data_IF_531222174787
#
_entry.id   IF_531222174787
#
_cell.length_a   1.000
_cell.length_b   1.000
_cell.length_c   1.000
_cell.angle_alpha   90.00
_cell.angle_beta   90.00
_cell.angle_gamma   90.00
#
_symmetry.space_group_name_H-M   'P 1'
#
loop_
_entity.id
_entity.type
_entity.pdbx_description
1 polymer ?
#
# COMPACT_ATOMS: atom_id res chain seq x y z
N UNK A 1 30.79 23.98 -10.80
CA UNK A 1 29.76 22.94 -11.61
C UNK A 1 30.09 21.54 -10.49
N UNK A 2 29.19 21.33 -9.98
CA UNK A 2 29.00 19.77 -9.00
C UNK A 2 28.46 18.89 -9.77
N UNK A 3 29.35 17.94 -10.03
CA UNK A 3 28.98 16.48 -11.12
C UNK A 3 27.89 15.89 -10.58
N UNK A 4 26.91 15.44 -11.64
CA UNK A 4 25.35 14.98 -10.87
C UNK A 4 25.83 13.81 -10.17
N UNK A 5 27.12 13.21 -10.93
CA UNK A 5 27.74 11.91 -9.92
C UNK A 5 27.72 12.02 -8.21
N UNK A 6 28.00 13.40 -7.64
CA UNK A 6 28.25 13.55 -6.10
C UNK A 6 26.95 13.71 -5.48
N UNK A 7 26.10 13.96 -6.46
CA UNK A 7 25.02 15.14 -6.11
C UNK A 7 24.11 13.76 -5.79
N UNK A 8 23.76 12.46 -6.32
CA UNK A 8 22.96 11.37 -6.34
C UNK A 8 23.93 10.50 -4.81
N UNK A 9 25.27 10.05 -4.54
CA UNK A 9 25.88 9.55 -3.37
C UNK A 9 25.45 10.42 -2.51
N UNK A 10 25.45 12.03 -2.19
CA UNK A 10 25.30 12.40 -1.17
C UNK A 10 23.52 12.41 -0.68
N UNK A 11 22.33 12.21 -1.10
CA UNK A 11 21.37 11.99 -1.08
C UNK A 11 20.71 10.08 -0.59
N UNK A 12 22.00 9.27 -1.53
CA UNK A 12 21.70 7.97 -0.75
C UNK A 12 22.13 7.88 0.55
N UNK A 13 23.31 8.93 1.27
CA UNK A 13 23.89 8.61 2.61
C UNK A 13 22.81 9.74 3.54
N UNK A 14 21.94 10.53 2.52
CA UNK A 14 20.57 11.32 3.68
C UNK A 14 19.66 10.01 3.65
N UNK A 15 19.10 9.50 3.34
CA UNK A 15 18.56 8.59 2.80
C UNK A 15 18.19 7.36 4.37
N UNK A 16 19.91 7.51 4.38
CA UNK A 16 20.19 5.85 5.18
C UNK A 16 20.76 6.02 6.57
N UNK A 17 20.60 7.63 7.54
CA UNK A 17 20.67 8.30 8.34
C UNK A 17 20.01 8.67 9.33
N UNK A 18 18.84 8.35 9.47
CA UNK A 18 18.09 8.50 10.62
C UNK A 18 16.66 8.12 10.99
N UNK A 19 17.00 7.60 11.99
CA UNK A 19 16.09 6.80 13.17
C UNK A 19 14.80 7.77 13.22
N UNK A 20 14.79 9.04 12.68
CA UNK A 20 13.37 10.17 13.17
C UNK A 20 13.27 10.23 11.93
N UNK A 21 11.93 10.23 11.71
CA UNK A 21 10.82 10.85 10.23
C UNK A 21 11.00 10.15 8.98
N UNK A 22 10.18 9.30 8.62
CA UNK A 22 9.31 8.92 7.26
C UNK A 22 8.73 9.99 6.94
N UNK A 23 8.00 10.77 7.26
CA UNK A 23 7.37 11.68 6.97
C UNK A 23 8.60 12.83 5.97
N UNK A 24 9.83 13.37 6.63
CA UNK A 24 10.64 13.28 5.76
C UNK A 24 11.20 12.95 5.03
N UNK A 25 11.63 11.82 4.99
CA UNK A 25 11.85 11.14 3.57
C UNK A 25 10.96 10.71 2.18
N UNK A 26 9.48 10.70 2.87
CA UNK A 26 8.60 10.63 1.87
C UNK A 26 8.29 12.29 0.98
N UNK A 27 8.23 13.13 2.07
CA UNK A 27 8.47 14.15 1.66
C UNK A 27 9.59 15.19 0.63
N UNK A 28 10.99 14.64 0.62
CA UNK A 28 12.00 14.45 0.31
C UNK A 28 11.78 14.07 -1.55
N UNK A 29 11.15 12.56 -1.40
CA UNK A 29 10.91 12.17 -2.33
C UNK A 29 9.78 13.04 -3.57
N UNK A 30 8.77 13.38 -2.73
CA UNK A 30 8.01 14.32 -3.68
C UNK A 30 8.56 15.63 -3.94
N UNK A 31 9.30 16.23 -3.29
CA UNK A 31 10.03 17.12 -4.30
C UNK A 31 11.41 17.12 -5.60
N UNK A 32 11.52 15.63 -5.59
CA UNK A 32 12.16 15.43 -6.22
C UNK A 32 11.97 14.64 -7.70
N UNK A 33 10.40 14.50 -7.31
CA UNK A 33 9.55 13.63 -8.72
C UNK A 33 8.28 14.47 -8.90
N UNK A 34 8.95 16.03 -9.25
CA UNK A 34 7.72 17.05 -10.19
C UNK A 34 7.58 16.14 -11.64
N UNK A 35 7.46 14.78 -11.73
CA UNK A 35 6.86 14.48 -13.00
C UNK A 35 5.21 14.74 -13.15
N UNK A 36 4.42 15.53 -13.80
CA UNK A 36 3.05 15.94 -13.29
C UNK A 36 2.62 14.98 -14.18
N UNK A 37 2.22 13.37 -13.43
CA UNK A 37 1.10 12.70 -14.05
C UNK A 37 -0.30 13.33 -13.71
N UNK A 38 -1.00 13.41 -14.76
CA UNK A 38 -2.17 14.35 -13.91
C UNK A 38 -3.06 13.27 -13.46
N UNK A 39 -3.50 13.89 -12.26
CA UNK A 39 -4.15 12.85 -11.49
C UNK A 39 -6.06 13.53 -11.25
N UNK A 40 -7.25 12.80 -10.63
CA UNK A 40 -8.27 13.41 -10.69
C UNK A 40 -8.27 12.83 -8.97
N UNK A 41 -9.14 13.49 -8.66
CA UNK A 41 -9.43 13.63 -6.76
C UNK A 41 -11.15 12.90 -7.47
N UNK A 42 -11.42 11.98 -6.37
CA UNK A 42 -12.92 11.79 -6.22
C UNK A 42 -12.91 11.30 -4.73
N UNK A 43 -14.26 11.95 -4.82
CA UNK A 43 -15.02 11.55 -3.18
C UNK A 43 -15.55 9.88 -3.28
N UNK A 44 -15.46 9.19 -2.15
CA UNK A 44 -16.15 8.22 -2.01
C UNK A 44 -17.00 8.19 -0.77
N UNK A 45 -16.96 9.26 -0.30
CA UNK A 45 -17.66 9.26 0.90
C UNK A 45 -17.87 10.62 1.49
N UNK A 46 -18.75 11.42 2.82
CA UNK A 46 -18.77 12.93 2.89
C UNK A 46 -17.46 13.03 3.98
N UNK A 47 -16.77 12.24 4.21
CA UNK A 47 -15.69 13.22 5.38
C UNK A 47 -15.18 13.69 4.57
N UNK A 48 -14.18 14.23 5.05
CA UNK A 48 -13.00 15.52 4.50
C UNK A 48 -11.91 14.37 4.03
N UNK A 49 -11.70 13.46 4.67
CA UNK A 49 -10.36 12.60 3.83
C UNK A 49 -11.63 11.31 3.11
N UNK A 50 -12.57 11.36 3.25
CA UNK A 50 -12.85 10.42 2.57
C UNK A 50 -12.95 10.78 0.63
N UNK A 51 -11.75 10.85 0.48
CA UNK A 51 -11.08 11.09 -1.25
C UNK A 51 -10.07 10.36 -1.51
N UNK A 52 -9.69 10.05 -3.05
CA UNK A 52 -8.83 9.20 -3.03
C UNK A 52 -8.59 9.79 -4.89
N UNK A 53 -6.81 9.75 -5.07
CA UNK A 53 -6.60 10.11 -6.65
C UNK A 53 -6.49 9.32 -6.78
N UNK A 54 -6.85 9.65 -8.35
CA UNK A 54 -6.58 8.22 -9.68
C UNK A 54 -5.45 9.19 -10.67
N UNK A 55 -4.77 8.08 -10.70
CA UNK A 55 -3.68 8.36 -12.10
C UNK A 55 -4.24 7.01 -13.25
N UNK A 56 -4.41 7.99 -14.18
CA UNK A 56 -4.48 6.87 -15.12
C UNK A 56 -3.12 5.96 -16.13
N UNK A 57 -3.29 4.56 -16.21
CA UNK A 57 -1.89 3.83 -16.84
C UNK A 57 -1.39 4.47 -18.16
N UNK A 58 -0.18 5.04 -18.53
CA UNK A 58 0.52 5.28 -19.13
C UNK A 58 1.11 4.47 -20.30
N UNK A 59 1.30 4.47 -21.27
CA UNK A 59 2.39 4.09 -22.69
C UNK A 59 3.50 4.30 -21.92
N UNK A 60 4.67 3.95 -22.88
CA UNK A 60 6.06 4.60 -22.63
C UNK A 60 6.72 5.78 -23.53
N UNK A 61 5.57 6.65 -23.44
CA UNK A 61 6.28 7.88 -23.67
C UNK A 61 4.77 9.05 -23.42
N UNK A 62 4.53 8.41 -22.14
CA UNK A 62 3.44 8.83 -21.12
C UNK A 62 2.47 9.38 -21.89
N UNK A 63 1.60 8.84 -22.61
CA UNK A 63 -0.05 9.01 -22.88
C UNK A 63 -0.55 7.78 -22.50
N UNK A 64 -2.20 8.73 -22.05
CA UNK A 64 -2.79 7.21 -21.20
C UNK A 64 -3.12 6.12 -22.29
N UNK A 65 -3.26 5.20 -21.55
CA UNK A 65 -3.53 3.46 -22.41
C UNK A 65 -4.72 3.80 -22.92
N UNK A 66 -5.10 3.61 -24.27
CA UNK A 66 -6.57 3.23 -24.66
C UNK A 66 -6.81 1.93 -24.73
N UNK A 67 -6.14 0.66 -24.03
CA UNK A 67 -6.59 -0.35 -23.55
C UNK A 67 -6.91 -0.72 -22.50
N UNK A 68 -7.54 -1.13 -21.61
CA UNK A 68 -7.67 -1.79 -19.90
C UNK A 68 -6.34 -2.10 -19.77
N UNK A 69 -6.05 -1.46 -18.11
CA UNK A 69 -4.63 -1.87 -17.96
C UNK A 69 -5.12 -2.32 -16.57
N UNK A 70 -4.19 -3.16 -15.85
CA UNK A 70 -4.56 -3.60 -14.63
C UNK A 70 -4.18 -2.21 -13.43
N UNK A 71 -5.06 -2.99 -12.16
CA UNK A 71 -5.38 -1.38 -11.58
C UNK A 71 -4.77 -1.71 -9.69
N UNK A 72 -4.46 -0.62 -9.43
CA UNK A 72 -3.35 -0.98 -8.13
C UNK A 72 -4.13 -0.18 -6.83
N UNK A 73 -4.72 -0.17 -6.27
CA UNK A 73 -5.16 0.70 -5.06
C UNK A 73 -4.59 0.86 -4.06
N UNK A 74 -4.05 1.70 -3.90
CA UNK A 74 -2.53 1.94 -2.66
C UNK A 74 -3.04 2.68 -1.48
N UNK A 75 -3.07 1.66 -0.20
CA UNK A 75 -2.55 2.36 0.87
C UNK A 75 -1.70 3.05 1.94
N UNK A 76 -1.67 4.58 2.20
CA UNK A 76 -0.65 4.91 2.57
C UNK A 76 -0.52 4.45 3.92
N UNK A 77 1.16 4.58 4.78
CA UNK A 77 1.34 4.70 5.86
C UNK A 77 1.26 5.69 6.91
N UNK A 78 1.36 5.77 7.80
CA UNK A 78 1.41 6.92 8.99
C UNK A 78 1.14 6.52 9.94
N UNK A 79 1.34 4.96 10.80
CA UNK A 79 1.04 4.61 11.75
C UNK A 79 -0.41 5.10 12.31
N UNK A 80 -1.62 4.73 11.67
CA UNK A 80 -3.01 5.34 11.74
C UNK A 80 -3.12 6.21 11.98
N UNK A 81 -2.15 7.10 12.65
CA UNK A 81 -2.07 8.72 13.31
C UNK A 81 -1.64 9.90 12.37
N UNK A 82 -1.21 9.61 10.98
CA UNK A 82 -0.77 10.44 10.06
C UNK A 82 -0.56 9.59 8.97
N UNK A 83 -0.46 10.83 7.76
CA UNK A 83 -0.14 10.23 6.22
C UNK A 83 -1.46 10.91 5.25
N UNK A 84 -0.70 11.27 4.32
CA UNK A 84 -1.88 11.67 3.39
C UNK A 84 -1.70 10.85 1.94
N UNK A 85 -2.48 11.00 0.98
CA UNK A 85 -1.97 10.00 -0.81
C UNK A 85 -1.57 11.39 -1.22
N UNK A 86 -1.01 12.58 -1.03
CA UNK A 86 -0.35 13.32 -1.65
C UNK A 86 1.10 13.26 -1.32
N UNK A 87 0.99 12.77 0.27
CA UNK A 87 2.54 12.18 0.50
C UNK A 87 3.37 10.82 -0.42
N UNK A 88 2.25 9.76 -1.03
CA UNK A 88 2.62 9.36 -1.79
C UNK A 88 2.44 9.15 -3.44
N UNK A 89 2.09 10.57 -3.95
CA UNK A 89 1.54 10.33 -5.16
C UNK A 89 2.55 10.23 -6.35
N UNK A 90 4.30 10.18 -5.87
CA UNK A 90 5.30 9.74 -6.36
C UNK A 90 5.00 7.93 -6.67
N UNK A 91 4.23 7.40 -5.83
CA UNK A 91 3.77 5.63 -5.77
C UNK A 91 3.04 5.88 -7.01
N UNK A 92 2.04 6.74 -6.60
CA UNK A 92 0.81 6.76 -7.84
C UNK A 92 1.08 7.02 -9.16
N UNK A 93 2.34 8.37 -9.78
CA UNK A 93 2.71 8.24 -11.07
C UNK A 93 3.47 7.03 -11.24
N UNK A 94 4.20 6.41 -10.41
CA UNK A 94 5.22 5.28 -10.71
C UNK A 94 4.42 4.24 -10.91
N UNK A 95 3.30 3.84 -10.66
CA UNK A 95 2.16 3.22 -10.87
C UNK A 95 1.73 3.27 -12.71
N UNK A 96 1.58 4.62 -12.55
CA UNK A 96 0.60 5.10 -13.79
C UNK A 96 1.63 4.82 -14.89
N UNK A 97 3.03 5.20 -14.59
CA UNK A 97 4.43 4.83 -16.19
C UNK A 97 4.49 3.83 -15.88
N UNK A 98 4.27 1.96 -15.26
CA UNK A 98 3.94 1.17 -15.68
C UNK A 98 3.03 1.03 -16.02
N UNK A 99 2.24 1.73 -16.57
CA UNK A 99 0.84 1.10 -17.07
C UNK A 99 -0.12 0.43 -16.19
N UNK A 100 -0.37 1.22 -15.24
CA UNK A 100 -1.48 0.85 -14.71
C UNK A 100 -1.90 1.60 -14.05
N UNK A 101 -3.50 1.62 -13.90
CA UNK A 101 -4.47 2.83 -13.38
C UNK A 101 -4.15 2.62 -11.92
N UNK A 102 -3.87 3.46 -11.07
CA UNK A 102 -3.36 3.49 -9.72
C UNK A 102 -4.82 4.57 -8.69
N UNK A 103 -5.05 3.83 -7.76
CA UNK A 103 -5.85 4.85 -7.17
C UNK A 103 -5.31 4.68 -5.45
N UNK A 104 -5.35 6.02 -5.11
CA UNK A 104 -4.30 6.52 -3.60
C UNK A 104 -5.25 6.95 -2.56
N UNK A 105 -6.17 5.93 -1.95
CA UNK A 105 -7.25 6.56 -0.83
C UNK A 105 -6.83 7.29 0.25
N UNK A 106 -7.14 8.43 0.74
CA UNK A 106 -6.96 9.07 2.09
C UNK A 106 -8.13 7.95 2.99
N UNK A 107 -7.88 7.85 4.65
CA UNK A 107 -8.91 6.81 5.53
C UNK A 107 -8.60 7.94 6.00
N UNK A 108 -9.85 7.74 7.09
CA UNK A 108 -9.53 8.66 8.40
C UNK A 108 -8.40 8.04 9.57
N UNK A 109 -7.86 9.29 10.39
CA UNK A 109 -6.57 8.76 11.00
C UNK A 109 -6.80 8.99 12.70
N UNK A 110 -6.10 8.67 14.15
CA UNK A 110 -6.53 9.00 14.95
C UNK A 110 -6.13 11.07 15.20
N UNK A 111 -6.62 11.01 16.29
CA UNK A 111 -7.45 10.37 16.78
C UNK A 111 -9.02 10.48 17.12
N UNK A 112 -9.01 10.80 15.83
CA UNK A 112 -10.68 11.33 15.21
C UNK A 112 -11.57 10.31 14.82
N UNK A 113 -10.43 9.33 14.26
CA UNK A 113 -11.24 7.92 13.53
C UNK A 113 -10.04 6.93 14.11
N UNK A 114 -10.93 6.09 14.83
CA UNK A 114 -10.31 4.40 15.48
C UNK A 114 -10.67 3.24 14.99
N UNK A 115 -9.69 2.05 14.84
CA UNK A 115 -10.14 0.87 14.74
C UNK A 115 -11.74 0.37 15.38
N UNK A 116 -12.54 -0.13 14.25
CA UNK A 116 -12.19 -0.59 12.82
C UNK A 116 -12.41 0.55 11.73
N UNK A 117 -12.85 1.86 12.56
CA UNK A 117 -13.49 2.75 10.93
C UNK A 117 -12.60 3.26 10.16
N UNK A 118 -11.67 3.20 10.69
CA UNK A 118 -10.36 3.83 9.55
C UNK A 118 -10.35 2.40 8.63
N UNK A 119 -10.39 1.03 9.00
CA UNK A 119 -10.56 -0.28 8.27
C UNK A 119 -11.68 0.07 6.73
N UNK A 120 -12.85 0.23 7.54
CA UNK A 120 -14.16 0.61 6.65
C UNK A 120 -14.36 1.79 6.01
N UNK A 121 -13.21 3.09 6.30
CA UNK A 121 -13.35 3.66 4.96
C UNK A 121 -12.17 3.09 3.53
N UNK A 122 -11.10 2.32 4.09
CA UNK A 122 -10.70 1.27 2.78
C UNK A 122 -11.53 0.73 2.23
N UNK A 123 -11.94 -0.29 3.30
CA UNK A 123 -13.21 -0.96 2.43
C UNK A 123 -14.38 0.09 1.77
N UNK A 124 -14.66 0.53 1.96
CA UNK A 124 -15.42 2.19 1.39
C UNK A 124 -14.53 2.36 0.38
N UNK A 125 -13.36 2.84 -0.15
CA UNK A 125 -13.01 3.33 -1.39
C UNK A 125 -12.72 2.30 -1.77
N UNK A 126 -12.02 0.87 -1.78
CA UNK A 126 -11.99 -0.12 -2.46
C UNK A 126 -13.17 -0.45 -3.12
N UNK A 127 -14.70 -0.75 -2.53
CA UNK A 127 -15.46 -1.27 -3.34
C UNK A 127 -16.27 0.25 -4.10
N UNK A 128 -16.00 1.37 -3.99
CA UNK A 128 -16.33 2.38 -4.95
C UNK A 128 -14.89 2.49 -5.98
N UNK A 129 -14.15 2.10 -5.87
CA UNK A 129 -13.06 2.34 -6.46
C UNK A 129 -13.27 1.46 -7.88
N UNK A 130 -13.41 0.23 -7.12
CA UNK A 130 -13.39 -0.69 -8.05
C UNK A 130 -14.71 -0.95 -8.79
N UNK A 131 -15.71 -0.22 -8.52
CA UNK A 131 -17.44 0.00 -9.58
C UNK A 131 -17.27 1.20 -10.29
N UNK A 132 -15.70 2.05 -10.64
CA UNK A 132 -15.62 2.84 -11.66
C UNK A 132 -14.56 3.04 -12.15
N UNK A 133 -13.50 1.72 -11.62
CA UNK A 133 -11.98 1.91 -12.49
C UNK A 133 -12.32 1.71 -13.82
N UNK A 134 -13.54 1.22 -14.30
CA UNK A 134 -13.43 1.07 -16.05
C UNK A 134 -13.54 2.53 -17.03
N UNK A 135 -14.29 3.89 -16.05
CA UNK A 135 -13.82 5.22 -16.11
C UNK A 135 -12.86 5.90 -16.55
N UNK A 136 -11.94 4.99 -15.90
CA UNK A 136 -10.22 5.27 -15.83
C UNK A 136 -9.34 4.71 -16.72
N UNK A 137 -10.13 3.89 -17.58
CA UNK A 137 -9.40 2.38 -18.16
C UNK A 137 -8.66 1.29 -17.44
N UNK A 138 -9.21 1.38 -16.43
CA UNK A 138 -8.91 -0.34 -15.11
C UNK A 138 -9.75 -1.45 -15.97
N UNK A 139 -9.23 -2.37 -15.87
CA UNK A 139 -9.62 -3.45 -15.97
C UNK A 139 -10.09 -4.74 -14.62
N UNK A 140 -11.72 -4.52 -14.54
CA UNK A 140 -12.35 -4.94 -13.72
C UNK A 140 -11.72 -6.15 -12.89
N UNK A 141 -10.89 -7.36 -14.20
CA UNK A 141 -10.57 -8.95 -13.36
C UNK A 141 -9.56 -8.46 -12.85
N UNK A 142 -8.53 -7.49 -12.75
CA UNK A 142 -7.46 -7.55 -12.56
C UNK A 142 -6.92 -5.98 -11.57
N UNK A 143 -7.55 -6.36 -10.79
CA UNK A 143 -7.27 -5.27 -9.27
C UNK A 143 -6.74 -5.83 -8.16
N UNK A 144 -5.46 -5.43 -7.67
CA UNK A 144 -4.31 -5.50 -7.05
C UNK A 144 -4.62 -4.77 -5.55
N UNK A 145 -5.20 -4.72 -4.08
CA UNK A 145 -4.89 -3.97 -3.40
C UNK A 145 -3.48 -4.32 -2.75
N UNK A 146 -2.97 -2.46 -2.54
CA UNK A 146 -1.53 -2.93 -2.36
C UNK A 146 -1.50 -1.45 -1.45
N UNK A 147 -0.66 -1.84 0.16
CA UNK A 147 0.04 -0.55 0.95
C UNK A 147 1.06 -0.50 1.59
N UNK A 148 1.45 -0.07 2.17
CA UNK A 148 2.67 0.55 2.86
C UNK A 148 2.58 0.71 4.68
N UNK A 149 3.32 -0.36 5.10
CA UNK A 149 3.23 -0.05 6.70
C UNK A 149 1.54 -0.23 7.25
N UNK A 150 1.07 0.71 8.14
CA UNK A 150 0.04 0.93 8.51
C UNK A 150 -1.20 0.88 7.60
N UNK A 151 -0.46 1.07 6.17
CA UNK A 151 -1.60 0.91 4.98
C UNK A 151 -1.68 -0.50 4.73
N UNK A 152 -0.38 -0.86 4.98
CA UNK A 152 -0.55 -2.78 4.22
C UNK A 152 -1.50 -3.57 5.46
N UNK A 153 -1.24 -2.98 6.75
CA UNK A 153 -1.98 -3.52 7.70
C UNK A 153 -3.43 -3.07 7.52
N UNK A 154 -4.17 -1.86 7.34
CA UNK A 154 -5.38 -2.06 7.15
C UNK A 154 -5.68 -3.00 5.67
N UNK A 155 -5.17 -2.90 4.70
CA UNK A 155 -5.21 -3.05 3.21
C UNK A 155 -5.49 -4.96 3.32
N UNK A 156 -4.43 -5.65 4.47
CA UNK A 156 -4.68 -6.39 4.41
C UNK A 156 -5.76 -7.21 5.21
N UNK A 157 -6.50 -6.21 6.26
CA UNK A 157 -8.08 -6.65 6.92
C UNK A 157 -8.46 -6.45 5.90
N UNK A 158 -9.00 -5.36 4.60
CA UNK A 158 -9.43 -5.65 4.00
C UNK A 158 -9.54 -6.87 2.71
N UNK A 159 -8.27 -7.27 2.82
CA UNK A 159 -8.21 -8.28 1.93
C UNK A 159 -8.63 -9.71 2.51
N UNK A 160 -8.32 -9.92 3.75
CA UNK A 160 -8.73 -11.23 4.18
C UNK A 160 -9.79 -11.23 4.81
N UNK A 161 -10.59 -10.22 5.84
CA UNK A 161 -11.60 -10.32 6.72
C UNK A 161 -12.81 -9.86 5.91
N UNK A 162 -13.45 -10.81 5.19
CA UNK A 162 -14.68 -10.60 4.53
C UNK A 162 -15.43 -9.78 5.03
N UNK A 163 -15.76 -9.40 6.62
CA UNK A 163 -16.55 -8.80 7.39
C UNK A 163 -17.01 -7.04 6.58
N UNK A 164 -15.53 -6.78 6.39
CA UNK A 164 -15.34 -5.03 5.55
C UNK A 164 -15.48 -5.04 4.39
N UNK A 165 -15.18 -5.91 3.74
CA UNK A 165 -16.04 -5.73 2.00
C UNK A 165 -17.87 -6.13 2.19
N UNK A 166 -18.02 -6.73 3.02
CA UNK A 166 -19.33 -7.13 2.84
C UNK A 166 -20.69 -6.11 3.33
N UNK A 167 -20.34 -5.24 4.33
CA UNK A 167 -20.79 -4.30 4.51
C UNK A 167 -21.18 -2.98 3.13
N UNK A 168 -20.15 -3.42 2.14
CA UNK A 168 -20.21 -2.17 1.12
C UNK A 168 -21.15 -3.27 0.06
N UNK A 169 -21.82 -4.17 0.05
CA UNK A 169 -22.25 -5.25 -0.74
C UNK A 169 -21.80 -6.22 -1.46
N UNK A 170 -20.51 -6.18 -1.08
CA UNK A 170 -19.10 -7.46 -1.85
C UNK A 170 -18.71 -8.21 -0.92
N UNK A 171 -17.44 -8.85 -1.86
CA UNK A 171 -16.33 -9.81 -1.05
C UNK A 171 -14.60 -9.13 -1.61
N UNK A 172 -13.90 -10.44 -0.77
CA UNK A 172 -12.97 -9.98 -1.40
C UNK A 172 -12.48 -10.31 -2.58
N UNK A 173 -13.43 -11.28 -3.50
CA UNK A 173 -13.13 -11.84 -4.75
C UNK A 173 -13.39 -10.83 -6.10
N UNK A 174 -13.55 -9.58 -5.38
CA UNK A 174 -13.86 -8.59 -6.70
C UNK A 174 -11.98 -8.00 -7.16
N UNK A 175 -11.21 -8.47 -5.58
CA UNK A 175 -10.07 -8.24 -5.61
C UNK A 175 -9.03 -9.61 -6.30
N UNK A 176 -8.05 -9.24 -6.97
CA UNK A 176 -6.94 -10.43 -7.75
C UNK A 176 -5.70 -10.50 -7.33
N UNK A 177 -5.23 -10.11 -6.26
CA UNK A 177 -4.52 -10.66 -5.00
C UNK A 177 -4.41 -9.07 -4.24
N UNK A 178 -2.86 -9.11 -3.36
CA UNK A 178 -2.55 -8.34 -2.15
C UNK A 178 -1.45 -8.31 -2.39
N UNK A 179 -0.56 -7.12 -1.86
CA UNK A 179 0.60 -6.90 -1.92
C UNK A 179 0.84 -5.71 -0.75
N UNK A 180 1.78 -6.30 -0.18
CA UNK A 180 1.95 -5.59 1.13
C UNK A 180 3.90 -5.48 1.80
N UNK A 181 3.96 -3.84 1.65
CA UNK A 181 5.08 -3.30 1.45
C UNK A 181 5.18 -3.10 3.58
N UNK A 182 6.21 -3.83 4.06
CA UNK A 182 6.75 -3.61 5.55
C UNK A 182 5.29 -3.46 6.29
N UNK A 183 4.31 -4.28 6.45
CA UNK A 183 3.47 -4.26 6.89
C UNK A 183 3.38 -5.15 8.14
N UNK A 184 2.63 -4.52 9.04
CA UNK A 184 1.94 -5.11 10.59
C UNK A 184 0.85 -6.02 10.33
N UNK A 185 1.27 -7.33 10.30
CA UNK A 185 -0.26 -8.16 10.55
C UNK A 185 -0.39 -9.00 11.71
N UNK A 186 1.00 -8.92 12.72
CA UNK A 186 0.81 -9.80 13.48
C UNK A 186 1.51 -9.62 14.93
N UNK A 187 1.42 -8.36 15.22
CA UNK A 187 2.22 -7.47 16.65
C UNK A 187 1.31 -7.97 17.57
N UNK A 188 2.12 -7.83 18.94
CA UNK A 188 1.79 -7.20 20.11
C UNK A 188 1.50 -6.31 20.53
N UNK A 189 0.35 -5.86 21.59
CA UNK A 189 0.23 -4.69 21.78
C UNK A 189 0.77 -4.16 22.61
N UNK A 190 2.25 -3.59 22.41
CA UNK A 190 2.50 -3.98 23.48
C UNK A 190 3.76 -2.08 23.62
N UNK A 191 2.88 -1.12 22.66
CA UNK A 191 3.34 0.02 22.97
C UNK A 191 2.04 0.88 23.42
N UNK A 192 2.17 2.45 23.77
CA UNK A 192 1.35 3.28 23.88
C UNK A 192 0.37 3.72 22.67
N UNK A 193 1.16 3.77 21.22
CA UNK A 193 0.53 3.92 19.93
C UNK A 193 -0.37 2.79 20.22
N UNK A 194 0.24 1.28 19.94
CA UNK A 194 -0.96 0.35 19.80
C UNK A 194 -2.33 0.20 20.67
N UNK A 195 -1.81 0.13 22.14
CA UNK A 195 -2.90 0.23 22.73
C UNK A 195 -3.89 1.53 22.66
N UNK A 196 -3.42 2.12 22.37
CA UNK A 196 -4.42 3.52 22.25
C UNK A 196 -5.17 3.09 20.88
N UNK A 197 -4.64 3.07 19.73
CA UNK A 197 -4.97 2.67 18.36
C UNK A 197 -6.46 1.63 18.36
N UNK A 198 -5.98 0.49 19.14
CA UNK A 198 -6.70 -1.00 18.95
C UNK A 198 -7.22 -0.89 20.63
N UNK A 199 -7.77 0.50 21.09
CA UNK A 199 -8.32 0.05 22.72
C UNK A 199 -9.69 -0.05 22.47
N UNK A 200 -9.87 -1.19 23.14
CA UNK A 200 -11.48 -1.63 22.75
C UNK A 200 -11.51 -3.14 24.10
N UNK A 201 -12.76 -3.83 23.67
CA UNK A 201 -12.90 -5.06 24.10
C UNK A 201 -11.82 -6.07 24.08
N UNK A 202 -11.13 -7.26 24.56
CA UNK A 202 -10.38 -8.46 24.41
C UNK A 202 -10.48 -8.55 22.75
N UNK A 203 -11.46 -9.05 22.32
CA UNK A 203 -11.70 -9.75 20.83
C UNK A 203 -11.29 -8.65 19.75
N UNK A 204 -11.26 -7.25 20.25
CA UNK A 204 -10.56 -6.20 19.04
C UNK A 204 -9.13 -6.40 19.12
N UNK A 205 -8.85 -7.29 19.57
CA UNK A 205 -6.90 -7.36 19.55
C UNK A 205 -7.13 -8.41 18.63
N UNK A 206 -7.76 -9.40 18.61
CA UNK A 206 -7.73 -10.78 17.99
C UNK A 206 -8.20 -9.79 16.69
N UNK A 207 -9.28 -8.81 16.25
CA UNK A 207 -9.88 -8.42 14.97
C UNK A 207 -8.83 -7.57 14.45
N UNK A 208 -8.09 -7.04 14.97
CA UNK A 208 -7.05 -6.22 14.66
C UNK A 208 -5.59 -6.85 13.81
N UNK A 209 -5.90 -8.38 13.86
CA UNK A 209 -4.56 -9.09 13.43
C UNK A 209 -4.66 -9.78 11.66
N UNK A 210 -4.48 -9.27 11.11
CA UNK A 210 -4.75 -9.74 9.42
C UNK A 210 -4.40 -11.16 9.53
N UNK A 211 -3.50 -11.67 10.42
CA UNK A 211 -2.87 -13.38 10.55
C UNK A 211 -3.98 -14.33 10.90
N UNK A 212 -5.49 -13.58 11.64
CA UNK A 212 -6.44 -14.41 11.97
C UNK A 212 -7.28 -14.78 11.20
N UNK A 213 -7.56 -13.90 10.00
CA UNK A 213 -8.51 -13.94 9.10
C UNK A 213 -8.13 -15.03 7.67
N UNK A 214 -6.79 -15.35 7.61
CA UNK A 214 -5.78 -15.84 6.26
C UNK A 214 -6.80 -17.26 6.33
N UNK A 215 -7.77 -17.57 5.79
CA UNK A 215 -8.24 -19.18 4.81
C UNK A 215 -7.88 -19.29 3.83
N UNK A 216 -7.85 -20.48 3.20
CA UNK A 216 -7.57 -21.17 1.63
C UNK A 216 -8.29 -20.16 0.61
N UNK A 217 -9.39 -19.50 1.18
CA UNK A 217 -9.83 -18.34 -0.29
C UNK A 217 -9.11 -17.34 -0.06
N UNK A 218 -8.32 -17.17 0.59
CA UNK A 218 -7.31 -15.63 0.71
C UNK A 218 -6.71 -15.32 -0.69
N UNK A 219 -6.54 -14.50 -0.51
CA UNK A 219 -5.83 -13.71 -1.77
C UNK A 219 -4.89 -13.95 -2.38
N UNK A 220 -4.12 -14.31 -3.75
CA UNK A 220 -2.99 -15.10 -3.77
C UNK A 220 -2.11 -13.40 -2.88
N UNK A 221 -0.48 -13.77 -2.53
CA UNK A 221 -0.34 -12.23 -1.70
C UNK A 221 1.53 -12.26 -2.51
N UNK A 222 1.62 -10.89 -2.31
CA UNK A 222 3.44 -10.47 -2.20
C UNK A 222 3.19 -9.60 -0.83
N UNK A 223 4.66 -10.20 -0.29
CA UNK A 223 4.98 -9.54 0.36
C UNK A 223 6.56 -9.02 0.37
N UNK A 224 6.98 -7.48 0.78
CA UNK A 224 7.61 -7.04 0.38
C UNK A 224 8.24 -6.35 1.71
N UNK A 225 9.80 -7.04 2.78
CA UNK A 225 10.45 -6.22 3.64
C UNK A 225 12.05 -5.72 3.47
N UNK A 226 11.92 -5.11 4.44
CA UNK A 226 13.33 -4.38 4.81
C UNK A 226 13.61 -5.83 6.12
N UNK A 227 15.07 -6.03 5.84
CA UNK A 227 15.84 -7.28 7.21
C UNK A 227 16.14 -6.69 8.12
N UNK A 228 16.53 -4.79 7.81
CA UNK A 228 16.88 -4.34 9.00
C UNK A 228 15.54 -3.44 9.52
N UNK A 229 14.18 -3.85 9.26
CA UNK A 229 12.87 -3.01 9.85
C UNK A 229 13.09 -3.07 11.62
N UNK A 230 12.79 -1.75 11.92
CA UNK A 230 13.13 -1.65 13.31
C UNK A 230 11.30 -1.04 13.46
N UNK A 231 10.80 -0.82 12.66
CA UNK A 231 9.77 0.35 12.84
C UNK A 231 8.71 -1.01 13.22
N UNK A 232 8.16 -1.91 11.79
CA UNK A 232 7.60 -3.09 12.01
C UNK A 232 8.43 -4.37 11.80
N UNK A 233 8.69 -4.96 12.89
CA UNK A 233 9.44 -6.38 13.23
C UNK A 233 9.21 -7.74 11.76
N UNK A 234 10.53 -7.09 11.23
CA UNK A 234 9.83 -8.48 10.17
C UNK A 234 9.51 -9.99 10.48
N UNK A 235 9.36 -10.13 11.21
CA UNK A 235 8.50 -10.96 12.33
C UNK A 235 7.02 -11.05 11.52
N UNK A 236 6.49 -10.05 11.53
CA UNK A 236 5.02 -9.42 10.82
C UNK A 236 4.80 -10.43 9.53
N UNK A 237 5.65 -10.36 8.35
CA UNK A 237 5.91 -11.14 7.38
C UNK A 237 6.16 -12.33 7.04
N UNK A 238 7.25 -12.97 8.26
CA UNK A 238 6.88 -14.14 8.00
C UNK A 238 5.60 -15.03 8.96
N UNK A 239 4.98 -14.61 10.03
CA UNK A 239 3.88 -14.90 10.47
C UNK A 239 2.75 -14.72 9.25
N UNK A 240 2.67 -13.96 8.47
CA UNK A 240 1.58 -14.00 7.73
C UNK A 240 1.81 -15.15 6.46
N UNK A 241 3.33 -14.87 6.33
CA UNK A 241 2.79 -15.68 5.00
C UNK A 241 3.64 -17.23 5.29
N UNK A 242 3.68 -17.50 6.79
CA UNK A 242 3.59 -18.62 7.17
C UNK A 242 1.74 -19.23 7.21
N UNK A 243 1.17 -18.54 7.44
CA UNK A 243 -0.42 -18.63 7.48
C UNK A 243 -1.13 -18.81 6.45
N UNK A 244 -0.37 -18.22 4.87
CA UNK A 244 -0.82 -18.37 4.00
C UNK A 244 -0.45 -19.87 3.54
N UNK A 245 0.94 -20.05 3.24
CA UNK A 245 1.45 -21.25 3.05
C UNK A 245 0.68 -22.21 3.35
N UNK A 246 0.00 -21.98 4.94
CA UNK A 246 -0.87 -23.63 5.73
C UNK A 246 -2.08 -23.58 5.58
N UNK A 247 -2.74 -22.54 4.97
CA UNK A 247 -3.80 -22.22 4.40
C UNK A 247 -3.93 -22.70 2.67
N UNK A 248 -2.58 -23.05 2.32
CA UNK A 248 -2.43 -23.44 0.82
C UNK A 248 -2.36 -22.41 0.03
N UNK A 249 -2.15 -20.89 0.14
CA UNK A 249 -2.69 -20.02 -0.50
C UNK A 249 -1.30 -19.51 -1.23
N UNK A 250 -0.99 -19.52 -2.54
CA UNK A 250 -0.41 -18.19 -3.39
C UNK A 250 0.88 -17.56 -2.62
N UNK A 251 1.70 -17.35 -1.76
CA UNK A 251 2.50 -16.26 -0.97
C UNK A 251 3.74 -16.37 -1.72
N UNK A 252 4.12 -14.97 -2.29
CA UNK A 252 5.91 -14.69 -2.63
C UNK A 252 6.42 -13.58 -1.58
N UNK A 253 7.49 -13.80 -1.13
CA UNK A 253 8.30 -13.05 -0.34
C UNK A 253 9.82 -12.02 -0.73
N UNK A 254 9.90 -11.12 -0.74
CA UNK A 254 10.79 -9.83 -1.46
C UNK A 254 11.25 -9.66 -0.18
N UNK A 255 12.82 -10.34 0.28
CA UNK A 255 13.33 -9.65 1.62
C UNK A 255 14.77 -8.84 0.75
N UNK A 256 15.12 -7.45 1.56
CA UNK A 256 15.98 -6.70 1.22
C UNK A 256 16.53 -6.30 1.94
N UNK A 257 18.28 -5.78 1.71
CA UNK A 257 18.53 -5.09 2.83
C UNK A 257 17.85 -3.88 3.07
N UNK A 258 17.56 -3.48 4.05
CA UNK A 258 17.62 -2.41 4.23
C UNK A 258 15.96 -2.00 5.81
N UNK A 259 15.78 -0.88 5.83
CA UNK A 259 15.10 -0.45 6.68
C UNK A 259 13.99 -0.23 6.21
N UNK A 260 12.57 0.32 6.98
CA UNK A 260 11.07 0.65 6.85
C UNK A 260 10.73 0.82 5.82
N UNK A 261 11.55 1.95 5.02
CA UNK A 261 11.18 2.61 3.82
C UNK A 261 11.60 2.13 2.51
N UNK A 262 12.57 0.98 2.63
CA UNK A 262 12.97 0.76 1.39
C UNK A 262 12.34 -0.15 0.95
N UNK A 263 10.81 -1.05 1.15
CA UNK A 263 10.05 -1.40 0.70
C UNK A 263 9.25 -0.77 -0.71
N UNK A 264 8.76 0.98 -0.57
CA UNK A 264 7.98 1.77 -0.66
C UNK A 264 9.06 2.64 -1.63
N UNK A 265 10.01 2.98 -1.10
CA UNK A 265 11.41 4.10 -1.63
C UNK A 265 11.83 3.30 -2.91
N UNK A 266 11.56 1.67 -3.42
CA UNK A 266 11.60 0.86 -4.71
C UNK A 266 11.17 1.83 -5.64
N UNK A 267 9.63 2.56 -5.16
CA UNK A 267 9.32 3.27 -6.56
C UNK A 267 9.44 4.84 -7.02
N UNK A 268 10.45 5.15 -5.68
CA UNK A 268 11.23 6.51 -6.19
C UNK A 268 11.93 6.51 -7.32
N UNK A 269 11.69 8.04 -8.26
CA UNK A 269 12.04 7.95 -9.70
C UNK A 269 13.33 7.32 -9.69
N UNK A 270 14.47 7.72 -8.45
CA UNK A 270 15.91 7.35 -8.67
C UNK A 270 16.38 5.81 -8.69
N UNK A 271 15.32 5.16 -7.81
CA UNK A 271 15.63 3.80 -7.62
C UNK A 271 14.62 2.46 -8.77
N UNK A 272 13.60 3.21 -9.11
CA UNK A 272 12.65 2.70 -9.89
C UNK A 272 13.19 1.86 -10.93
N UNK A 273 14.14 2.38 -11.90
CA UNK A 273 14.41 1.52 -13.31
C UNK A 273 15.34 0.39 -12.77
N UNK A 274 15.73 0.13 -12.21
CA UNK A 274 16.50 -0.90 -11.69
C UNK A 274 16.00 -1.70 -10.59
N UNK A 275 15.22 -1.37 -10.01
CA UNK A 275 14.39 -1.93 -8.91
C UNK A 275 14.52 -3.27 -9.29
N UNK A 276 14.57 -4.39 -8.85
CA UNK A 276 14.08 -5.78 -8.27
C UNK A 276 12.64 -5.84 -7.89
N UNK A 277 12.27 -5.21 -6.73
CA UNK A 277 11.06 -4.79 -6.24
C UNK A 277 10.17 -4.73 -7.09
N UNK A 278 10.40 -3.38 -7.80
CA UNK A 278 9.18 -2.47 -8.62
C UNK A 278 9.10 -3.88 -9.53
N UNK A 279 10.14 -4.42 -10.15
CA UNK A 279 9.50 -5.51 -11.55
C UNK A 279 8.92 -6.53 -11.12
N UNK A 280 9.27 -7.35 -9.76
CA UNK A 280 8.37 -8.45 -9.18
C UNK A 280 6.47 -7.84 -8.74
N UNK A 281 6.78 -7.00 -8.13
CA UNK A 281 5.34 -6.24 -8.10
C UNK A 281 4.56 -6.20 -9.24
N UNK A 282 5.26 -5.34 -10.55
CA UNK A 282 4.50 -5.28 -11.29
C UNK A 282 4.32 -6.76 -12.27
N UNK A 283 5.13 -7.82 -12.20
CA UNK A 283 4.72 -8.87 -12.56
C UNK A 283 3.54 -9.93 -11.90
N UNK A 284 3.57 -9.41 -10.60
CA UNK A 284 2.32 -9.71 -10.18
C UNK A 284 1.60 -9.21 -10.51
N UNK A 285 1.39 -7.91 -10.29
CA UNK A 285 -0.26 -6.65 -10.68
C UNK A 285 -0.53 -7.53 -12.44
N UNK A 286 0.18 -7.95 -13.44
CA UNK A 286 0.02 -8.19 -14.47
C UNK A 286 -0.29 -9.52 -14.99
N UNK A 287 0.36 -10.35 -13.47
CA UNK A 287 -0.49 -12.07 -13.94
C UNK A 287 -1.63 -12.10 -13.67
N UNK A 288 -2.55 -12.79 -14.17
CA UNK A 288 -3.98 -13.21 -14.48
C UNK A 288 -4.00 -14.05 -13.37
N UNK A 289 -5.09 -14.02 -12.19
CA UNK A 289 -5.23 -14.65 -11.27
C UNK A 289 -5.83 -16.24 -11.95
#
# INVERSE_FOLDING_TARGET
MIRPRMLRSLLALLLGATTGCTTIQLGAANLIETAEVPRTEVAYGEGPRQRYDVYRALDSIGRPLTTPAPVVIFVHGGSWESGDKRGYAWVGEALAQLGFVAVLPNYGLMPSTRFPEFVDDVARAVAHARARVTEWGGDTSRVVLMGHSAGAHIAALVAYDARYLATQGTTPAILSGFVGLSGAYDFLFDTKLLRRTFAGPPEREHDALPVHFVTPRSLRTLLVMGEDDRTVNPRNTRSLAAALRKAQVPVEEIWVSGTHGVSVGAFARINRGESEIVRRIAAFVRATP
#
